data_IF_629717116063
#
_entry.id   IF_629717116063
#
_cell.length_a   1.000
_cell.length_b   1.000
_cell.length_c   1.000
_cell.angle_alpha   90.00
_cell.angle_beta   90.00
_cell.angle_gamma   90.00
#
_symmetry.space_group_name_H-M   'P 1'
#
loop_
_entity.id
_entity.type
_entity.pdbx_description
1 polymer ?
#
# COMPACT_ATOMS: atom_id res chain seq x y z
N UNK A 1 7.95 14.61 -27.99
CA UNK A 1 7.39 13.38 -27.81
C UNK A 1 6.01 13.60 -27.35
N UNK A 2 5.72 13.94 -25.91
CA UNK A 2 3.98 13.62 -25.27
C UNK A 2 3.30 14.22 -26.06
N UNK A 3 3.28 15.53 -26.36
CA UNK A 3 2.42 16.62 -27.06
C UNK A 3 1.96 16.52 -28.29
N UNK A 4 2.86 15.63 -29.19
CA UNK A 4 2.76 15.14 -30.70
C UNK A 4 1.56 13.76 -30.74
N UNK A 5 1.73 13.46 -29.54
CA UNK A 5 0.97 12.25 -29.87
C UNK A 5 -0.89 13.01 -29.03
N UNK A 6 -1.15 13.93 -28.51
CA UNK A 6 -1.99 14.65 -28.53
C UNK A 6 -2.33 15.07 -30.31
N UNK A 7 -1.78 15.65 -30.57
CA UNK A 7 -1.88 16.20 -32.02
C UNK A 7 -2.68 14.86 -33.24
N UNK A 8 -1.74 13.87 -32.57
CA UNK A 8 -2.19 12.62 -33.44
C UNK A 8 -3.53 12.08 -33.35
N UNK A 9 -3.81 11.54 -32.04
CA UNK A 9 -4.99 11.71 -31.45
C UNK A 9 -6.08 12.49 -31.89
N UNK A 10 -5.74 14.11 -32.12
CA UNK A 10 -6.77 14.83 -32.24
C UNK A 10 -7.06 14.89 -33.96
N UNK A 11 -6.06 14.22 -34.74
CA UNK A 11 -5.87 13.60 -35.76
C UNK A 11 -6.88 12.37 -36.59
N UNK A 12 -7.67 11.77 -35.23
CA UNK A 12 -8.09 10.62 -35.24
C UNK A 12 -7.39 9.22 -35.17
N UNK A 13 -6.32 9.22 -35.09
CA UNK A 13 -5.27 8.19 -34.52
C UNK A 13 -5.90 7.39 -33.23
N UNK A 14 -6.39 6.02 -33.50
CA UNK A 14 -6.91 5.52 -32.05
C UNK A 14 -5.64 4.19 -31.88
N UNK A 15 -5.19 4.11 -31.30
CA UNK A 15 -4.25 2.48 -31.10
C UNK A 15 -4.99 2.27 -29.92
N UNK A 16 -4.63 0.81 -29.74
CA UNK A 16 -4.73 -0.12 -28.59
C UNK A 16 -4.01 0.44 -27.22
N UNK A 17 -4.45 0.93 -26.56
CA UNK A 17 -3.81 1.85 -24.71
C UNK A 17 -3.99 3.16 -24.76
N UNK A 18 -3.73 4.10 -26.21
CA UNK A 18 -3.89 5.34 -25.99
C UNK A 18 -2.64 5.69 -26.69
N UNK A 19 -1.63 5.06 -26.79
CA UNK A 19 0.31 5.14 -27.05
C UNK A 19 0.19 4.21 -28.47
N UNK A 20 1.26 4.56 -29.57
CA UNK A 20 1.80 3.26 -30.28
C UNK A 20 2.71 2.15 -29.91
N UNK A 21 2.80 1.36 -30.69
CA UNK A 21 3.97 0.35 -30.20
C UNK A 21 5.57 0.78 -30.51
N UNK A 22 6.64 0.58 -29.48
CA UNK A 22 7.73 0.66 -29.87
C UNK A 22 7.64 0.76 -30.76
N UNK A 23 8.54 1.75 -32.30
CA UNK A 23 9.54 1.32 -33.73
C UNK A 23 8.04 1.82 -34.50
N UNK A 24 6.78 1.63 -34.36
CA UNK A 24 5.93 2.26 -34.64
C UNK A 24 5.69 4.24 -35.55
N UNK A 25 5.35 3.60 -36.55
CA UNK A 25 4.84 5.32 -37.69
C UNK A 25 4.35 6.22 -36.12
N UNK A 26 3.85 6.23 -35.83
CA UNK A 26 3.61 7.34 -34.59
C UNK A 26 4.23 7.94 -33.77
N UNK A 27 5.17 6.36 -32.76
CA UNK A 27 6.14 7.13 -32.05
C UNK A 27 7.44 7.67 -33.01
N UNK A 28 7.64 7.37 -33.77
CA UNK A 28 8.62 7.74 -34.58
C UNK A 28 8.88 9.04 -34.97
N UNK A 29 7.58 9.32 -35.72
CA UNK A 29 7.03 10.59 -35.28
C UNK A 29 6.71 11.51 -34.56
N UNK A 30 6.19 10.89 -33.11
CA UNK A 30 6.57 11.67 -31.92
C UNK A 30 8.06 11.90 -31.51
N UNK A 31 9.18 10.89 -31.66
CA UNK A 31 10.58 11.24 -31.58
C UNK A 31 11.23 12.49 -32.85
N UNK A 32 10.77 12.34 -33.84
CA UNK A 32 11.07 13.01 -34.33
C UNK A 32 10.53 14.72 -34.20
N UNK A 33 9.66 14.80 -33.93
CA UNK A 33 8.77 15.92 -33.10
C UNK A 33 10.06 16.54 -31.65
N UNK A 34 10.24 15.59 -30.73
CA UNK A 34 10.84 15.68 -29.74
C UNK A 34 12.81 15.91 -30.41
N UNK A 35 12.99 15.73 -30.87
CA UNK A 35 14.44 15.44 -31.78
C UNK A 35 14.65 17.36 -32.40
N UNK A 36 13.42 17.97 -33.30
CA UNK A 36 13.19 19.01 -33.72
C UNK A 36 13.15 19.79 -32.31
N UNK A 37 12.56 19.88 -31.82
CA UNK A 37 11.81 20.92 -30.43
C UNK A 37 13.62 20.76 -29.30
N UNK A 38 14.11 19.44 -29.42
CA UNK A 38 15.71 19.58 -28.28
C UNK A 38 16.75 20.28 -29.23
N UNK A 39 16.88 20.60 -30.46
CA UNK A 39 17.44 21.27 -31.20
C UNK A 39 17.36 22.22 -31.88
N UNK A 40 15.82 22.90 -30.74
CA UNK A 40 15.99 24.31 -30.68
C UNK A 40 15.17 24.62 -32.42
N UNK A 41 15.04 23.64 -33.27
CA UNK A 41 13.99 23.87 -34.64
C UNK A 41 12.70 24.23 -34.27
N UNK A 42 12.19 24.29 -35.34
CA UNK A 42 10.58 24.82 -35.58
C UNK A 42 10.26 23.11 -35.79
N UNK A 43 9.03 22.70 -35.25
CA UNK A 43 8.50 21.29 -35.24
C UNK A 43 6.76 21.35 -35.86
N UNK A 44 6.72 22.67 -36.07
CA UNK A 44 5.25 22.73 -37.16
C UNK A 44 5.50 21.97 -38.19
N UNK A 45 6.19 21.88 -39.41
CA UNK A 45 6.00 20.68 -40.73
C UNK A 45 5.91 19.48 -40.23
N UNK A 46 6.74 19.01 -39.12
CA UNK A 46 6.47 17.46 -39.03
C UNK A 46 5.49 17.21 -38.36
N UNK A 47 4.54 18.11 -37.53
CA UNK A 47 3.69 17.91 -36.43
C UNK A 47 2.31 17.87 -37.68
N UNK A 48 2.68 19.31 -39.17
CA UNK A 48 1.35 19.14 -39.81
C UNK A 48 1.28 17.66 -40.82
N UNK A 49 2.70 16.99 -41.11
CA UNK A 49 2.20 15.42 -41.67
C UNK A 49 1.55 14.86 -40.90
N UNK A 50 0.55 15.09 -39.91
CA UNK A 50 -0.12 13.78 -39.24
C UNK A 50 -1.60 14.39 -39.36
N UNK A 51 -1.92 15.82 -39.91
CA UNK A 51 -3.06 16.35 -40.18
C UNK A 51 -3.08 16.61 -41.63
N UNK A 52 -3.01 15.90 -42.36
CA UNK A 52 -3.18 16.00 -43.51
C UNK A 52 -3.71 14.87 -44.39
N UNK A 53 -4.64 14.37 -43.71
CA UNK A 53 -5.32 13.44 -44.84
C UNK A 53 -6.75 13.34 -44.31
N UNK A 54 -7.51 13.49 -45.01
CA UNK A 54 -9.06 13.71 -44.89
C UNK A 54 -9.92 12.56 -44.88
N UNK A 55 -10.88 12.49 -44.31
CA UNK A 55 -12.11 11.91 -44.87
C UNK A 55 -13.07 10.65 -44.01
N UNK A 56 -14.04 11.26 -42.44
CA UNK A 56 -15.14 10.22 -42.17
C UNK A 56 -15.37 10.25 -40.87
N UNK A 57 -16.44 11.10 -40.09
CA UNK A 57 -16.91 11.07 -39.25
C UNK A 57 -17.16 9.82 -38.34
N UNK A 58 -16.63 10.59 -36.85
CA UNK A 58 -17.18 9.25 -35.93
C UNK A 58 -16.66 9.98 -34.26
N UNK A 59 -17.38 10.13 -33.39
CA UNK A 59 -17.79 11.20 -32.11
C UNK A 59 -16.82 10.46 -31.23
N UNK A 60 -15.57 10.92 -30.83
CA UNK A 60 -14.25 9.70 -29.97
C UNK A 60 -14.39 10.92 -29.13
N UNK A 61 -15.07 10.01 -27.60
CA UNK A 61 -15.06 10.91 -26.46
C UNK A 61 -13.62 11.07 -26.13
N UNK A 62 -13.94 12.50 -25.35
CA UNK A 62 -12.21 12.89 -24.82
C UNK A 62 -11.91 12.08 -23.58
N UNK A 63 -10.52 11.12 -23.66
CA UNK A 63 -9.64 10.91 -22.47
C UNK A 63 -8.51 11.75 -22.20
N UNK A 64 -8.25 11.72 -20.89
CA UNK A 64 -7.92 12.45 -20.44
C UNK A 64 -6.08 12.06 -20.49
N UNK A 65 -5.41 12.33 -21.10
CA UNK A 65 -3.79 12.13 -21.13
C UNK A 65 -2.88 11.58 -20.05
N UNK A 66 -2.29 10.33 -19.96
CA UNK A 66 -1.27 10.29 -18.33
C UNK A 66 -0.30 10.26 -19.61
N UNK A 67 1.05 10.99 -18.92
CA UNK A 67 2.61 11.19 -19.50
C UNK A 67 2.92 9.63 -18.85
N UNK A 68 3.97 9.04 -19.29
CA UNK A 68 5.24 8.36 -19.35
C UNK A 68 6.22 8.80 -19.63
N UNK A 69 7.64 8.74 -18.90
CA UNK A 69 8.68 8.93 -19.79
C UNK A 69 9.16 7.63 -19.79
N UNK A 70 9.88 7.11 -20.95
CA UNK A 70 10.59 6.05 -21.26
C UNK A 70 12.45 6.18 -21.44
N UNK A 71 12.97 5.61 -20.11
CA UNK A 71 14.43 5.35 -20.59
C UNK A 71 14.44 4.10 -21.05
N UNK A 72 15.49 4.37 -22.58
CA UNK A 72 15.98 3.72 -23.41
C UNK A 72 16.59 1.89 -22.74
N UNK A 73 15.89 1.04 -23.20
CA UNK A 73 16.76 -0.75 -22.63
C UNK A 73 17.01 -1.33 -24.39
N UNK A 74 18.25 -1.46 -23.90
CA UNK A 74 18.80 -2.93 -25.35
C UNK A 74 18.55 -4.47 -23.91
N UNK A 75 18.62 -5.12 -24.93
CA UNK A 75 18.11 -6.68 -24.46
C UNK A 75 19.18 -7.61 -23.82
N UNK A 76 18.63 -8.34 -22.95
CA UNK A 76 18.84 -9.65 -22.73
C UNK A 76 18.06 -10.80 -22.82
N UNK A 77 18.31 -11.72 -23.11
CA UNK A 77 16.86 -13.07 -23.20
C UNK A 77 16.59 -13.72 -22.41
N UNK A 78 15.95 -14.03 -22.41
CA UNK A 78 15.23 -14.74 -21.13
C UNK A 78 15.66 -16.49 -20.78
N UNK A 79 15.89 -16.95 -19.86
CA UNK A 79 15.59 -17.83 -19.48
C UNK A 79 15.01 -18.07 -18.25
N UNK A 80 13.78 -19.15 -18.08
CA UNK A 80 12.66 -19.76 -17.78
C UNK A 80 13.11 -20.66 -16.92
N UNK A 81 12.74 -20.36 -15.39
CA UNK A 81 12.11 -21.45 -14.37
C UNK A 81 11.17 -20.60 -13.66
N UNK A 82 9.95 -21.78 -13.48
CA UNK A 82 8.94 -21.62 -13.05
C UNK A 82 8.59 -21.04 -11.30
N UNK A 83 7.59 -20.55 -11.07
CA UNK A 83 7.35 -20.03 -10.22
C UNK A 83 6.09 -21.20 -9.05
N UNK A 84 6.34 -20.58 -7.40
CA UNK A 84 5.82 -21.25 -6.55
C UNK A 84 6.46 -20.40 -5.14
N UNK A 85 5.49 -20.08 -4.71
CA UNK A 85 5.52 -18.92 -3.42
C UNK A 85 5.92 -20.51 -2.80
N UNK A 86 7.39 -20.55 -2.44
CA UNK A 86 7.54 -21.16 -1.01
C UNK A 86 7.99 -20.29 0.20
N UNK A 87 6.99 -20.64 1.60
CA UNK A 87 7.29 -19.83 2.81
C UNK A 87 8.77 -20.53 2.93
N UNK A 88 9.52 -19.27 3.23
CA UNK A 88 11.02 -20.27 3.82
C UNK A 88 10.56 -20.69 4.98
N UNK A 89 10.36 -21.57 5.91
CA UNK A 89 10.82 -21.74 7.55
C UNK A 89 12.68 -21.49 7.46
N UNK A 90 12.80 -20.84 8.94
CA UNK A 90 13.57 -20.66 9.22
C UNK A 90 14.81 -21.61 9.18
N UNK A 91 15.93 -21.69 8.37
CA UNK A 91 17.27 -22.47 8.55
C UNK A 91 18.05 -21.91 7.97
N UNK A 92 18.95 -21.76 8.93
CA UNK A 92 20.14 -20.76 9.38
C UNK A 92 20.87 -21.01 7.97
N UNK A 93 21.23 -19.23 7.15
CA UNK A 93 22.34 -19.52 6.08
C UNK A 93 21.85 -17.67 5.82
N UNK A 94 23.21 -17.34 6.22
CA UNK A 94 23.05 -16.15 6.08
C UNK A 94 23.61 -15.45 4.66
N UNK A 95 22.33 -15.14 3.83
CA UNK A 95 22.32 -14.46 2.44
C UNK A 95 23.08 -12.89 2.71
N UNK A 96 24.75 -12.82 2.51
CA UNK A 96 25.39 -11.37 2.67
C UNK A 96 24.70 -10.81 1.32
N UNK A 97 24.04 -9.46 1.31
CA UNK A 97 24.00 -8.64 0.33
C UNK A 97 25.03 -7.48 0.73
N UNK A 98 25.92 -7.33 -0.50
CA UNK A 98 27.07 -6.40 -0.34
C UNK A 98 27.02 -5.02 0.52
N UNK A 99 26.75 -4.73 1.83
CA UNK A 99 27.39 -3.57 2.41
C UNK A 99 28.88 -2.90 1.72
N UNK A 100 27.43 -1.65 0.86
CA UNK A 100 28.59 -0.78 0.65
C UNK A 100 28.33 0.48 1.59
N UNK A 101 29.26 0.96 2.49
CA UNK A 101 28.17 2.50 3.29
C UNK A 101 27.68 3.09 2.45
N UNK A 102 26.56 3.28 2.84
CA UNK A 102 25.61 4.99 2.00
C UNK A 102 24.32 4.44 1.32
N UNK A 103 24.29 2.52 0.62
CA UNK A 103 23.53 2.48 -0.05
C UNK A 103 21.67 1.93 0.97
N UNK A 104 22.18 1.63 2.26
CA UNK A 104 21.12 1.30 2.81
C UNK A 104 20.92 2.27 3.94
N UNK A 105 19.50 2.98 4.13
CA UNK A 105 19.11 3.94 5.50
C UNK A 105 18.22 2.94 6.41
N UNK A 106 18.89 3.32 7.72
CA UNK A 106 17.89 2.93 8.77
C UNK A 106 16.20 3.64 8.54
N UNK A 107 15.50 2.99 8.75
CA UNK A 107 13.74 3.07 8.62
C UNK A 107 13.89 4.90 9.48
N UNK A 108 12.93 5.82 8.71
CA UNK A 108 12.86 7.12 9.22
C UNK A 108 13.66 7.80 9.15
N UNK A 109 15.34 8.17 8.58
CA UNK A 109 16.05 8.98 8.98
C UNK A 109 15.52 9.45 7.40
N UNK A 110 15.07 10.65 7.51
CA UNK A 110 15.12 11.67 6.08
C UNK A 110 15.95 11.96 5.00
N UNK A 111 15.64 11.56 3.96
CA UNK A 111 16.21 11.66 2.89
C UNK A 111 15.92 12.97 1.51
N UNK A 112 14.26 12.96 2.34
CA UNK A 112 14.01 14.33 1.23
C UNK A 112 14.62 15.95 1.14
N UNK A 113 14.40 16.23 -0.19
CA UNK A 113 15.05 17.30 -0.66
C UNK A 113 14.37 18.51 0.25
N UNK A 114 12.93 18.49 0.67
CA UNK A 114 12.73 19.40 2.31
C UNK A 114 12.12 18.17 3.05
N UNK A 115 13.09 18.22 4.17
CA UNK A 115 12.81 17.22 5.49
C UNK A 115 11.35 17.99 6.28
N UNK A 116 11.26 19.57 6.21
CA UNK A 116 10.08 20.03 7.21
C UNK A 116 8.89 19.55 6.08
N UNK A 117 8.81 19.51 5.06
CA UNK A 117 7.84 18.46 4.18
C UNK A 117 7.28 17.25 4.11
N UNK A 118 8.56 16.58 4.16
CA UNK A 118 8.29 14.94 5.00
C UNK A 118 7.63 14.88 6.39
N UNK A 119 8.28 15.93 7.84
CA UNK A 119 7.60 15.79 8.71
C UNK A 119 6.24 16.13 8.43
N UNK A 120 5.77 17.29 7.89
CA UNK A 120 4.23 17.40 7.78
C UNK A 120 3.49 16.49 7.53
N UNK A 121 3.86 15.65 6.23
CA UNK A 121 3.71 14.48 5.64
C UNK A 121 3.40 13.24 6.87
N UNK A 122 4.48 13.06 7.16
CA UNK A 122 4.39 11.82 8.29
C UNK A 122 3.19 12.41 9.79
N UNK A 123 3.13 13.46 9.82
CA UNK A 123 2.58 14.23 11.03
C UNK A 123 1.05 13.83 10.36
N UNK A 124 0.46 14.54 9.24
CA UNK A 124 -0.54 14.03 8.36
C UNK A 124 -1.15 12.69 8.22
N UNK A 125 -0.31 11.90 7.96
CA UNK A 125 -0.62 10.34 7.50
C UNK A 125 -0.51 9.56 9.36
N UNK A 126 -0.21 9.85 9.99
CA UNK A 126 -0.46 9.50 11.29
C UNK A 126 -2.32 9.99 11.76
N UNK A 127 -2.42 11.24 11.60
CA UNK A 127 -3.50 11.52 12.04
C UNK A 127 -4.68 11.42 10.88
N UNK A 128 -4.56 10.94 9.39
CA UNK A 128 -5.40 10.68 8.70
C UNK A 128 -5.45 8.74 8.96
N UNK A 129 -4.20 8.48 9.31
CA UNK A 129 -4.33 7.00 9.43
C UNK A 129 -5.23 6.35 11.02
N UNK A 130 -4.97 7.17 11.76
CA UNK A 130 -5.99 7.18 13.28
C UNK A 130 -7.61 7.41 13.11
N UNK A 131 -7.94 8.19 11.87
CA UNK A 131 -9.28 8.83 11.54
C UNK A 131 -9.73 7.59 10.44
N UNK A 132 -8.82 6.96 9.73
CA UNK A 132 -8.88 5.83 8.62
C UNK A 132 -9.26 4.47 9.34
N UNK A 133 -8.60 3.94 10.82
CA UNK A 133 -8.75 3.07 11.65
C UNK A 133 -10.22 2.95 12.14
N UNK A 134 -11.00 3.84 12.67
CA UNK A 134 -12.65 4.02 12.99
C UNK A 134 -13.29 3.94 11.53
N UNK A 135 -13.24 4.44 10.39
CA UNK A 135 -13.83 4.44 9.10
C UNK A 135 -13.75 2.68 8.40
N UNK A 136 -12.63 2.09 8.67
CA UNK A 136 -12.39 0.71 8.31
C UNK A 136 -13.10 -0.38 9.13
N UNK A 137 -13.73 0.33 10.26
CA UNK A 137 -13.79 -0.95 10.50
C UNK A 137 -15.60 -1.86 10.33
N UNK A 138 -16.21 -1.02 9.33
CA UNK A 138 -17.53 -1.97 8.29
C UNK A 138 -16.85 -2.38 7.28
N UNK A 139 -16.32 -1.72 6.31
CA UNK A 139 -15.43 -2.66 5.32
C UNK A 139 -14.83 -3.76 6.20
N UNK A 140 -13.99 -3.89 6.99
CA UNK A 140 -13.16 -4.85 7.68
C UNK A 140 -14.21 -6.20 8.03
N UNK A 141 -15.20 -5.43 8.78
CA UNK A 141 -16.11 -6.41 9.28
C UNK A 141 -16.82 -7.04 7.79
N UNK A 142 -17.50 -6.74 7.10
CA UNK A 142 -18.17 -7.09 5.83
C UNK A 142 -16.93 -8.27 5.20
N UNK A 143 -15.64 -8.18 4.98
CA UNK A 143 -15.13 -9.02 4.59
C UNK A 143 -14.87 -10.21 5.72
N UNK A 144 -14.21 -10.11 6.89
CA UNK A 144 -14.93 -11.20 7.79
C UNK A 144 -15.70 -11.77 8.11
N UNK A 145 -16.92 -11.26 7.81
CA UNK A 145 -18.35 -12.21 7.98
C UNK A 145 -18.30 -12.71 6.40
N UNK A 146 -17.83 -12.73 5.23
CA UNK A 146 -17.86 -13.48 4.16
C UNK A 146 -17.12 -14.56 4.20
N UNK A 147 -15.87 -14.65 4.77
CA UNK A 147 -14.41 -15.35 4.93
C UNK A 147 -15.58 -16.36 6.33
N UNK A 148 -16.13 -15.63 7.27
CA UNK A 148 -16.85 -16.39 7.77
C UNK A 148 -17.73 -17.26 7.23
N UNK A 149 -18.18 -16.82 6.59
CA UNK A 149 -19.13 -17.48 6.20
C UNK A 149 -18.88 -18.61 5.05
N UNK A 150 -17.65 -18.30 4.71
CA UNK A 150 -16.94 -19.84 3.75
C UNK A 150 -16.52 -21.04 4.26
N UNK A 151 -15.79 -20.31 5.90
CA UNK A 151 -15.41 -21.26 6.38
C UNK A 151 -15.86 -22.01 7.31
N UNK A 152 -17.31 -21.87 7.71
CA UNK A 152 -18.86 -21.59 7.98
C UNK A 152 -19.43 -22.58 7.16
N UNK A 153 -19.59 -22.79 5.48
CA UNK A 153 -20.25 -23.68 4.58
C UNK A 153 -19.31 -24.81 4.57
N UNK A 154 -17.82 -24.64 4.48
CA UNK A 154 -16.47 -25.21 4.41
C UNK A 154 -17.05 -26.78 5.32
N UNK A 155 -17.60 -26.27 6.83
CA UNK A 155 -16.71 -26.79 8.17
C UNK A 155 -18.30 -27.66 8.34
N UNK A 156 -19.35 -26.99 7.97
CA UNK A 156 -20.81 -27.44 8.15
C UNK A 156 -21.25 -26.80 9.38
N UNK A 157 -20.65 -26.12 10.43
CA UNK A 157 -21.03 -25.40 11.56
C UNK A 157 -20.20 -24.81 12.00
N UNK A 158 -20.00 -23.45 12.74
CA UNK A 158 -19.07 -22.35 13.42
C UNK A 158 -19.12 -22.93 14.68
N UNK A 159 -18.20 -23.75 14.80
CA UNK A 159 -18.20 -24.53 16.79
C UNK A 159 -17.00 -24.88 17.10
N UNK A 160 -16.90 -24.21 18.13
CA UNK A 160 -15.21 -24.54 18.99
C UNK A 160 -14.93 -26.15 18.87
N UNK A 161 -15.67 -26.60 18.86
CA UNK A 161 -14.86 -28.34 18.73
C UNK A 161 -14.95 -29.00 17.14
N UNK A 162 -15.38 -28.57 16.46
CA UNK A 162 -15.39 -28.99 15.15
C UNK A 162 -14.10 -28.90 14.72
N UNK A 163 -13.47 -29.92 14.47
CA UNK A 163 -12.44 -30.36 14.18
C UNK A 163 -11.94 -30.17 13.09
N UNK A 164 -12.59 -30.29 11.67
CA UNK A 164 -12.36 -29.21 10.41
C UNK A 164 -11.87 -27.90 10.22
N UNK A 165 -13.13 -27.17 11.26
CA UNK A 165 -12.99 -25.56 11.86
C UNK A 165 -11.90 -25.30 12.52
N UNK A 166 -11.20 -26.03 12.84
CA UNK A 166 -10.48 -25.78 14.02
C UNK A 166 -8.76 -25.93 13.50
N UNK A 167 -9.12 -27.26 12.55
CA UNK A 167 -7.42 -26.48 11.73
C UNK A 167 -7.75 -26.06 10.54
N UNK A 168 -8.81 -25.45 10.28
CA UNK A 168 -8.61 -24.07 9.45
C UNK A 168 -8.51 -22.89 9.82
N UNK A 169 -9.11 -22.60 11.27
CA UNK A 169 -8.88 -21.47 11.89
C UNK A 169 -7.28 -21.55 12.41
N UNK A 170 -6.53 -22.59 13.17
CA UNK A 170 -5.00 -22.78 13.25
C UNK A 170 -4.01 -22.39 12.09
N UNK A 171 -4.33 -22.44 10.35
CA UNK A 171 -4.07 -22.07 9.72
C UNK A 171 -3.79 -20.47 9.53
N UNK A 172 -4.48 -19.80 10.04
CA UNK A 172 -5.32 -18.21 10.29
C UNK A 172 -4.63 -17.70 10.81
N UNK A 173 -3.54 -18.37 12.08
CA UNK A 173 -3.03 -17.27 13.44
C UNK A 173 -1.66 -17.42 12.92
N UNK A 174 -1.05 -16.65 13.70
CA UNK A 174 0.48 -16.36 13.29
C UNK A 174 0.73 -15.97 14.52
N UNK A 175 2.43 -15.95 14.68
CA UNK A 175 2.84 -15.44 15.69
C UNK A 175 2.53 -14.12 16.16
N UNK A 176 2.67 -13.78 17.42
CA UNK A 176 1.82 -12.50 18.39
C UNK A 176 2.58 -11.70 18.36
N UNK A 177 3.63 -11.82 17.86
CA UNK A 177 4.78 -10.61 17.29
C UNK A 177 4.33 -9.87 16.04
N UNK A 178 3.62 -10.29 15.35
CA UNK A 178 2.91 -9.41 14.47
C UNK A 178 1.68 -8.86 14.51
N UNK A 179 1.36 -7.42 14.50
CA UNK A 179 0.40 -6.71 14.46
C UNK A 179 -1.13 -7.74 13.92
N UNK A 180 -2.23 -7.22 14.97
CA UNK A 180 -3.09 -7.99 14.73
C UNK A 180 -3.31 -9.78 15.07
N UNK A 181 -2.26 -10.30 15.35
CA UNK A 181 -2.16 -11.93 15.70
C UNK A 181 -2.29 -12.07 17.18
N UNK A 182 -3.21 -13.49 16.81
CA UNK A 182 -3.75 -14.32 18.50
C UNK A 182 -2.96 -14.90 18.45
N UNK A 183 -2.27 -15.38 18.16
CA UNK A 183 -1.24 -16.83 17.95
C UNK A 183 -2.54 -17.67 17.58
N UNK A 184 -2.83 -19.35 17.98
CA UNK A 184 -3.65 -19.95 17.34
C UNK A 184 -4.64 -20.70 18.34
N UNK A 185 -4.89 -19.95 19.28
CA UNK A 185 -6.12 -20.39 20.27
C UNK A 185 -7.25 -20.53 19.32
N UNK A 186 -8.09 -21.64 19.39
CA UNK A 186 -9.25 -21.77 18.58
C UNK A 186 -10.35 -20.30 18.82
N UNK A 187 -10.63 -19.94 20.44
CA UNK A 187 -11.73 -18.83 20.77
C UNK A 187 -11.45 -17.87 20.53
N UNK A 188 -10.18 -17.23 20.76
CA UNK A 188 -9.91 -16.09 20.11
C UNK A 188 -9.51 -15.89 18.55
N UNK A 189 -9.28 -16.96 18.03
CA UNK A 189 -8.94 -16.87 15.85
C UNK A 189 -10.61 -16.69 15.61
N UNK A 190 -11.45 -17.31 16.56
CA UNK A 190 -12.85 -17.13 16.39
C UNK A 190 -13.59 -15.45 16.36
N UNK A 191 -13.19 -15.31 17.76
CA UNK A 191 -13.24 -13.36 18.02
C UNK A 191 -13.22 -12.67 17.46
N UNK A 192 -11.77 -12.79 16.46
CA UNK A 192 -11.73 -11.98 15.42
C UNK A 192 -12.56 -11.54 14.40
N UNK A 193 -13.20 -12.78 14.07
CA UNK A 193 -14.22 -12.95 12.89
C UNK A 193 -15.25 -12.06 13.56
N UNK A 194 -15.93 -12.15 14.71
CA UNK A 194 -16.95 -11.59 15.47
C UNK A 194 -16.63 -10.52 16.03
N UNK A 195 -15.81 -10.43 16.81
CA UNK A 195 -15.93 -9.00 17.33
C UNK A 195 -14.25 -8.19 16.81
N UNK A 196 -13.54 -8.64 16.40
CA UNK A 196 -12.14 -8.44 15.98
C UNK A 196 -12.00 -7.18 15.96
N UNK A 197 -10.58 -6.31 16.16
CA UNK A 197 -10.53 -4.83 15.57
C UNK A 197 -10.07 -5.15 14.17
N UNK A 198 -10.11 -3.86 13.22
CA UNK A 198 -9.22 -3.78 11.93
C UNK A 198 -8.34 -4.22 11.45
N UNK A 199 -7.55 -4.21 12.78
CA UNK A 199 -6.04 -4.73 12.16
C UNK A 199 -5.86 -6.12 12.32
N UNK A 200 -6.75 -7.16 13.50
CA UNK A 200 -6.87 -8.40 13.67
C UNK A 200 -7.46 -8.80 12.65
N UNK A 201 -8.65 -8.32 12.00
CA UNK A 201 -9.63 -8.66 10.64
C UNK A 201 -9.05 -8.74 9.29
N UNK A 202 -8.75 -7.78 9.20
CA UNK A 202 -7.55 -7.78 7.92
C UNK A 202 -6.15 -8.91 7.85
N UNK A 203 -5.53 -8.83 8.88
CA UNK A 203 -4.89 -9.85 9.17
C UNK A 203 -5.33 -11.43 8.56
N UNK A 204 -6.43 -11.31 9.49
CA UNK A 204 -6.93 -12.73 8.97
C UNK A 204 -7.77 -13.01 7.63
N UNK A 205 -7.91 -11.81 7.38
CA UNK A 205 -8.45 -12.11 5.87
C UNK A 205 -7.42 -12.12 4.60
N UNK A 206 -6.07 -11.70 4.76
CA UNK A 206 -4.94 -11.81 4.03
C UNK A 206 -4.77 -13.44 3.92
N UNK A 207 -5.07 -14.29 5.50
CA UNK A 207 -4.02 -15.31 5.57
C UNK A 207 -5.00 -16.76 5.04
N UNK A 208 -6.52 -15.93 4.86
CA UNK A 208 -7.73 -16.71 4.98
C UNK A 208 -7.54 -16.93 3.16
N UNK A 209 -7.48 -15.98 2.72
CA UNK A 209 -6.73 -15.84 1.09
C UNK A 209 -5.58 -16.83 0.76
N UNK A 210 -4.57 -16.89 1.28
CA UNK A 210 -3.35 -17.19 1.04
C UNK A 210 -3.57 -18.99 1.85
N UNK A 211 -4.02 -19.19 2.48
CA UNK A 211 -4.12 -20.28 3.10
C UNK A 211 -5.10 -21.40 3.47
N UNK A 212 -6.22 -20.23 2.77
CA UNK A 212 -7.89 -21.42 2.41
C UNK A 212 -7.96 -21.00 0.98
N UNK A 213 -8.63 -19.77 1.12
CA UNK A 213 -9.63 -19.56 -0.53
C UNK A 213 -9.02 -19.43 -1.89
N UNK A 214 -7.65 -19.31 -1.69
CA UNK A 214 -6.61 -19.47 -2.77
C UNK A 214 -6.66 -20.84 -3.38
N UNK A 215 -6.67 -21.73 -2.08
CA UNK A 215 -6.01 -23.40 -2.49
C UNK A 215 -7.39 -23.73 -2.31
N UNK A 216 -8.73 -23.73 -1.63
CA UNK A 216 -9.34 -24.55 -2.54
C UNK A 216 -9.84 -24.09 -3.62
N UNK A 217 -10.13 -22.83 -4.26
CA UNK A 217 -10.56 -22.74 -5.86
C UNK A 217 -9.55 -23.47 -6.48
N UNK A 218 -7.78 -23.19 -6.62
CA UNK A 218 -6.60 -23.81 -7.73
C UNK A 218 -6.93 -25.01 -7.72
N UNK A 219 -7.64 -25.72 -6.65
CA UNK A 219 -7.41 -27.48 -6.22
C UNK A 219 -8.70 -27.97 -7.53
N UNK A 220 -8.45 -28.23 -8.75
CA UNK A 220 -9.25 -28.55 -10.13
C UNK A 220 -10.06 -30.11 -9.59
N UNK A 221 -9.60 -30.67 -8.53
CA UNK A 221 -10.47 -32.30 -7.68
C UNK A 221 -11.19 -31.53 -6.75
N UNK A 222 -11.00 -30.68 -5.76
CA UNK A 222 -12.51 -30.59 -5.44
C UNK A 222 -13.41 -29.46 -6.25
N UNK A 223 -14.84 -30.25 -5.79
CA UNK A 223 -15.74 -29.07 -6.95
C UNK A 223 -17.09 -28.74 -6.12
N UNK A 224 -16.68 -28.71 -4.66
CA UNK A 224 -17.41 -28.52 -3.19
C UNK A 224 -17.46 -26.81 -2.94
N UNK A 225 -16.16 -26.33 -3.53
CA UNK A 225 -15.81 -25.25 -2.96
C UNK A 225 -16.66 -24.04 -4.02
N UNK A 226 -17.13 -24.49 -4.85
CA UNK A 226 -18.67 -23.21 -5.69
C UNK A 226 -19.49 -23.28 -4.94
N UNK A 227 -19.94 -24.69 -3.74
CA UNK A 227 -21.25 -24.06 -3.27
C UNK A 227 -20.85 -23.24 -1.80
N UNK A 228 -19.55 -23.61 -0.80
CA UNK A 228 -18.83 -22.96 -0.25
C UNK A 228 -19.15 -21.25 -0.54
N UNK A 229 -18.65 -21.06 -1.74
CA UNK A 229 -18.12 -19.45 -2.33
C UNK A 229 -19.79 -18.92 -2.30
N UNK A 230 -20.84 -20.01 -2.97
CA UNK A 230 -22.21 -19.06 -3.24
C UNK A 230 -22.75 -19.07 -1.58
N UNK A 231 -22.70 -19.70 -0.92
CA UNK A 231 -22.88 -19.91 0.77
C UNK A 231 -22.29 -17.77 1.15
N UNK A 232 -21.02 -17.97 0.94
CA UNK A 232 -20.51 -17.26 1.43
C UNK A 232 -20.49 -15.19 0.58
N UNK A 233 -21.67 -16.30 -0.55
CA UNK A 233 -22.09 -14.72 -1.49
C UNK A 233 -20.67 -14.58 -2.02
N UNK A 234 -19.05 -14.98 -2.55
CA UNK A 234 -17.89 -14.92 -3.28
C UNK A 234 -18.58 -15.40 -4.31
N UNK A 235 -18.00 -14.43 -5.34
CA UNK A 235 -18.36 -14.38 -6.94
C UNK A 235 -17.15 -15.12 -7.62
N UNK A 236 -16.88 -16.47 -8.50
CA UNK A 236 -16.15 -16.91 -9.10
C UNK A 236 -15.53 -15.63 -9.57
N UNK A 237 -16.20 -14.66 -10.59
CA UNK A 237 -15.39 -14.30 -11.36
C UNK A 237 -14.81 -12.93 -10.77
N UNK A 238 -14.92 -12.56 -9.58
CA UNK A 238 -14.15 -11.85 -8.27
C UNK A 238 -12.56 -12.47 -8.25
N UNK A 239 -12.57 -13.84 -7.80
CA UNK A 239 -11.38 -14.46 -7.89
C UNK A 239 -10.81 -14.42 -9.21
N UNK A 240 -11.39 -14.57 -10.00
CA UNK A 240 -10.57 -14.50 -11.42
C UNK A 240 -9.94 -13.23 -12.08
N UNK A 241 -10.55 -11.98 -11.61
CA UNK A 241 -10.22 -10.95 -11.50
C UNK A 241 -9.18 -10.13 -11.00
N UNK A 242 -9.20 -10.92 -9.53
CA UNK A 242 -7.84 -10.93 -8.42
C UNK A 242 -7.00 -11.37 -9.28
N UNK A 243 -6.64 -12.82 -9.97
CA UNK A 243 -5.52 -13.50 -10.12
C UNK A 243 -4.95 -12.91 -11.40
N UNK A 244 -6.22 -12.75 -12.23
CA UNK A 244 -5.59 -11.91 -13.70
C UNK A 244 -4.85 -10.37 -13.07
N UNK A 245 -5.39 -9.45 -12.70
CA UNK A 245 -4.54 -8.40 -11.58
C UNK A 245 -3.34 -8.80 -11.09
N UNK A 246 -3.27 -9.49 -10.21
CA UNK A 246 -1.96 -9.91 -9.37
C UNK A 246 -0.62 -10.14 -10.24
N UNK A 247 -1.42 -10.91 -11.21
CA UNK A 247 -0.27 -11.32 -12.63
C UNK A 247 0.23 -10.16 -13.48
N UNK A 248 -0.58 -9.42 -13.67
CA UNK A 248 -0.11 -7.84 -14.47
C UNK A 248 0.82 -6.97 -13.81
N UNK A 249 0.82 -7.26 -12.16
CA UNK A 249 1.48 -6.48 -11.66
C UNK A 249 2.79 -7.06 -11.14
N UNK A 250 3.67 -8.00 -11.74
CA UNK A 250 4.97 -8.74 -11.53
C UNK A 250 5.86 -7.99 -12.27
N UNK A 251 5.35 -7.07 -13.61
CA UNK A 251 6.13 -5.85 -14.15
C UNK A 251 5.88 -4.65 -13.93
N UNK A 252 5.50 -3.72 -12.88
CA UNK A 252 6.13 -2.53 -12.23
C UNK A 252 7.59 -2.39 -12.36
N UNK A 253 8.12 -2.00 -13.25
CA UNK A 253 9.51 -1.94 -13.46
C UNK A 253 9.89 -1.19 -12.42
N UNK A 254 11.22 -0.83 -11.69
CA UNK A 254 11.42 0.01 -11.06
C UNK A 254 11.14 -0.60 -9.28
N UNK A 255 10.34 -1.27 -9.01
CA UNK A 255 9.70 -1.51 -7.16
C UNK A 255 10.82 -2.90 -6.73
N UNK A 256 10.92 -3.48 -7.35
CA UNK A 256 11.66 -4.78 -6.96
C UNK A 256 12.55 -4.73 -6.31
N UNK A 257 13.31 -4.85 -5.35
CA UNK A 257 14.20 -4.90 -4.55
C UNK A 257 14.33 -3.95 -4.09
N UNK A 258 13.69 -2.62 -3.20
CA UNK A 258 13.36 -1.46 -3.25
C UNK A 258 14.02 -1.62 -1.47
N UNK A 259 13.59 -2.92 -1.13
CA UNK A 259 14.14 -3.14 0.39
C UNK A 259 14.78 -4.27 1.38
N UNK A 260 15.15 -4.35 2.09
CA UNK A 260 16.22 -5.31 2.28
C UNK A 260 15.67 -5.63 3.81
N UNK A 261 15.31 -7.21 4.20
CA UNK A 261 14.92 -7.66 5.35
C UNK A 261 16.24 -7.18 6.87
N UNK A 262 16.18 -6.64 7.76
CA UNK A 262 17.11 -6.45 8.36
C UNK A 262 16.88 -7.32 9.61
N UNK A 263 16.36 -8.05 9.96
CA UNK A 263 16.12 -9.38 11.30
C UNK A 263 16.41 -8.32 12.74
N UNK A 264 16.53 -7.15 12.54
CA UNK A 264 16.20 -6.17 13.76
C UNK A 264 14.83 -6.74 14.69
N UNK A 265 14.48 -7.01 15.43
CA UNK A 265 12.78 -7.04 16.15
C UNK A 265 12.77 -5.60 16.79
N UNK A 266 12.27 -4.97 16.06
CA UNK A 266 12.07 -3.54 16.01
C UNK A 266 10.70 -2.88 16.93
N UNK A 267 10.28 -4.12 17.80
CA UNK A 267 8.97 -3.77 18.58
C UNK A 267 8.70 -2.33 18.39
N UNK A 268 7.40 -2.15 18.48
CA UNK A 268 6.59 -1.26 18.84
C UNK A 268 6.52 -0.72 20.27
N UNK A 269 7.20 0.70 20.67
CA UNK A 269 7.71 1.58 21.24
C UNK A 269 5.96 2.05 21.66
N UNK A 270 5.11 0.99 21.94
CA UNK A 270 3.79 2.24 22.48
C UNK A 270 2.95 0.65 23.50
N UNK A 271 2.70 1.40 24.22
CA UNK A 271 1.36 0.49 24.96
C UNK A 271 -0.08 0.16 24.66
N UNK A 272 -0.57 -0.56 25.64
CA UNK A 272 -2.01 -0.53 25.38
C UNK A 272 -2.76 0.40 25.48
N UNK A 273 -2.35 1.31 26.73
CA UNK A 273 -2.55 2.59 26.92
C UNK A 273 -2.77 3.39 26.24
N UNK A 274 -1.34 3.51 25.62
CA UNK A 274 -1.19 4.74 24.34
C UNK A 274 -2.10 4.44 23.02
N UNK A 275 -2.24 3.07 22.63
CA UNK A 275 -3.10 3.01 21.34
C UNK A 275 -4.39 3.01 22.29
N UNK A 276 -5.13 3.05 23.19
CA UNK A 276 -6.16 3.29 23.73
C UNK A 276 -6.49 4.92 24.01
N UNK A 277 -5.56 5.32 24.32
CA UNK A 277 -5.42 7.13 23.86
C UNK A 277 -5.59 7.43 22.51
N UNK A 278 -4.91 7.21 21.18
CA UNK A 278 -4.94 7.63 20.05
C UNK A 278 -6.18 6.93 19.25
N UNK A 279 -7.08 6.02 20.01
CA UNK A 279 -8.23 5.86 18.78
C UNK A 279 -8.55 4.45 18.70
N UNK A 280 -7.50 3.40 18.87
CA UNK A 280 -6.79 2.25 18.18
C UNK A 280 -6.80 1.33 19.62
N UNK A 281 -7.83 0.89 20.61
CA UNK A 281 -7.70 0.27 21.74
C UNK A 281 -7.51 -1.42 20.91
N UNK A 282 -6.91 -2.14 21.82
CA UNK A 282 -6.24 -3.49 21.46
C UNK A 282 -7.75 -4.07 22.08
N UNK A 283 -8.25 -5.13 21.06
CA UNK A 283 -9.03 -6.26 21.07
C UNK A 283 -8.45 -6.95 22.71
N UNK A 284 -9.29 -7.45 23.32
CA UNK A 284 -9.68 -8.34 24.53
C UNK A 284 -8.58 -9.80 24.09
N UNK A 285 -8.75 -10.68 22.93
CA UNK A 285 -8.01 -11.48 22.37
C UNK A 285 -6.64 -11.51 22.67
N UNK A 286 -6.37 -9.48 21.53
CA UNK A 286 -4.98 -9.75 21.59
C UNK A 286 -4.51 -9.48 22.82
N UNK A 287 -4.41 -8.67 23.79
CA UNK A 287 -4.46 -8.58 25.21
C UNK A 287 -4.17 -9.85 25.12
N UNK A 288 -4.71 -10.53 25.17
CA UNK A 288 -4.56 -12.10 25.80
C UNK A 288 -3.42 -12.93 25.11
N UNK A 289 -3.09 -12.29 23.57
CA UNK A 289 -1.94 -12.83 23.20
C UNK A 289 -0.52 -12.02 23.95
N UNK A 290 -0.88 -10.83 23.70
CA UNK A 290 0.36 -10.15 24.20
C UNK A 290 0.59 -10.77 26.02
N UNK A 291 -0.10 -11.27 26.63
CA UNK A 291 0.19 -11.91 28.00
C UNK A 291 0.70 -13.32 27.75
N UNK A 292 0.07 -13.77 26.85
CA UNK A 292 0.53 -15.60 26.94
C UNK A 292 1.87 -15.34 25.94
N UNK A 293 2.31 -14.22 25.20
CA UNK A 293 3.58 -14.08 24.61
C UNK A 293 4.74 -13.57 26.04
N UNK A 294 4.35 -12.91 26.93
CA UNK A 294 5.14 -12.32 27.97
C UNK A 294 5.47 -13.64 28.87
N UNK A 295 4.42 -14.49 28.86
CA UNK A 295 4.80 -15.54 29.95
C UNK A 295 5.78 -16.76 28.83
N UNK A 296 5.12 -16.97 28.07
CA UNK A 296 6.16 -17.88 27.23
C UNK A 296 7.30 -17.29 26.98
N UNK A 297 8.52 -15.82 27.38
CA UNK A 297 9.29 -15.39 27.21
C UNK A 297 9.27 -15.22 28.61
N UNK A 298 9.28 -15.93 29.73
CA UNK A 298 9.52 -15.69 31.09
C UNK A 298 9.92 -14.26 31.36
N UNK A 299 8.92 -13.09 30.99
CA UNK A 299 9.03 -11.69 31.18
C UNK A 299 8.32 -11.36 32.56
N UNK A 300 9.18 -11.08 33.27
CA UNK A 300 8.76 -11.18 35.15
C UNK A 300 8.20 -9.30 35.01
N UNK A 301 7.30 -9.06 35.60
CA UNK A 301 6.85 -8.04 36.07
C UNK A 301 5.91 -6.93 34.65
N UNK A 302 5.35 -8.04 33.69
CA UNK A 302 4.51 -7.78 32.51
C UNK A 302 3.50 -7.14 32.54
N UNK A 303 3.14 -5.89 32.58
CA UNK A 303 2.07 -5.12 32.65
C UNK A 303 1.16 -4.98 31.28
N UNK A 304 -0.08 -5.45 30.68
CA UNK A 304 -0.31 -5.03 28.70
C UNK A 304 -0.81 -3.72 28.95
N UNK A 305 -1.06 -2.87 30.29
CA UNK A 305 -1.67 -1.48 29.85
C UNK A 305 -0.18 -0.65 30.01
N UNK A 306 0.79 -0.66 30.15
CA UNK A 306 2.01 0.10 30.87
C UNK A 306 3.13 -1.07 30.25
N UNK A 307 3.65 -1.88 29.79
CA UNK A 307 4.21 -2.64 28.85
C UNK A 307 4.39 -1.96 27.41
N UNK A 308 5.59 -2.34 26.90
CA UNK A 308 5.36 -1.85 25.56
C UNK A 308 4.90 -3.28 24.95
N UNK A 309 4.46 -3.40 24.25
CA UNK A 309 3.64 -4.29 22.64
C UNK A 309 5.01 -4.77 22.21
N UNK A 310 4.99 -5.88 21.99
CA UNK A 310 5.90 -7.29 21.71
C UNK A 310 5.33 -7.43 20.24
N UNK A 311 4.68 -6.40 19.43
CA UNK A 311 4.60 -6.17 17.75
C UNK A 311 5.84 -5.70 17.32
N UNK A 312 5.83 -6.36 15.97
CA UNK A 312 6.84 -5.79 15.21
C UNK A 312 6.81 -4.69 14.02
N UNK A 313 6.85 -3.08 14.58
CA UNK A 313 6.52 -2.25 13.79
C UNK A 313 7.04 -2.57 12.18
N UNK A 314 6.27 -2.61 11.33
CA UNK A 314 6.48 -2.93 10.00
C UNK A 314 7.11 -2.09 9.29
N UNK A 315 7.63 -1.00 9.43
CA UNK A 315 8.77 -0.20 8.88
C UNK A 315 9.89 -0.81 9.34
N UNK A 316 10.45 -1.21 10.70
CA UNK A 316 11.50 -0.70 11.34
C UNK A 316 12.62 -2.02 10.86
N UNK A 317 11.59 -3.01 10.56
CA UNK A 317 11.97 -4.36 10.67
C UNK A 317 12.34 -4.35 9.29
N UNK A 318 12.47 -4.08 8.25
CA UNK A 318 13.07 -3.28 7.06
C UNK A 318 14.20 -2.34 7.09
N UNK A 319 15.02 -1.76 6.14
CA UNK A 319 15.76 -1.02 5.36
C UNK A 319 15.15 -1.04 4.11
N UNK A 320 15.26 0.56 3.55
CA UNK A 320 15.17 0.89 2.62
C UNK A 320 16.82 1.06 1.77
N UNK A 321 16.13 0.35 0.10
CA UNK A 321 17.48 0.44 -0.48
C UNK A 321 17.54 1.30 -1.03
N UNK A 322 18.41 2.37 -0.88
CA UNK A 322 18.69 3.74 -1.83
C UNK A 322 18.69 3.87 -2.69
N UNK A 323 19.54 2.85 -3.17
CA UNK A 323 19.97 2.82 -4.96
C UNK A 323 18.82 2.40 -6.27
N UNK A 324 17.33 2.03 -5.18
CA UNK A 324 16.34 1.77 -6.04
C UNK A 324 15.26 3.16 -6.50
N UNK A 325 15.30 2.90 -8.04
CA UNK A 325 15.20 4.05 -8.77
C UNK A 325 13.40 4.42 -8.59
N UNK A 326 12.27 3.79 -7.50
CA UNK A 326 11.39 4.38 -7.00
C UNK A 326 11.10 4.71 -5.50
N UNK A 327 12.72 4.53 -5.13
CA UNK A 327 12.44 4.99 -3.63
C UNK A 327 13.29 6.65 -3.49
N UNK A 328 14.58 6.65 -4.81
CA UNK A 328 14.97 7.60 -5.18
C UNK A 328 14.17 8.63 -5.43
N UNK A 329 12.73 8.53 -6.66
CA UNK A 329 11.80 9.20 -6.79
C UNK A 329 10.57 9.56 -5.68
N UNK A 330 10.58 8.90 -4.71
CA UNK A 330 9.58 9.49 -3.94
C UNK A 330 10.53 10.24 -2.50
N UNK A 331 11.96 10.58 -2.52
CA UNK A 331 12.93 11.83 -1.95
C UNK A 331 12.45 12.87 -2.75
N UNK A 332 12.72 12.41 -4.46
CA UNK A 332 12.54 13.85 -4.97
C UNK A 332 11.19 14.23 -4.94
N UNK A 333 10.23 13.67 -4.60
CA UNK A 333 9.15 14.08 -4.68
C UNK A 333 8.81 14.87 -2.99
N UNK A 334 9.49 14.49 -1.97
CA UNK A 334 9.13 14.65 -0.63
C UNK A 334 8.30 13.97 -0.04
N UNK A 335 8.42 12.52 -0.62
CA UNK A 335 7.41 11.38 -0.02
C UNK A 335 8.04 10.83 1.00
N UNK A 336 7.24 10.95 2.33
CA UNK A 336 7.43 9.32 3.18
C UNK A 336 8.04 8.36 2.81
N UNK A 337 8.56 7.82 3.10
CA UNK A 337 9.10 6.37 2.64
C UNK A 337 9.41 5.40 4.20
N UNK A 338 8.41 4.62 4.37
CA UNK A 338 8.57 3.74 5.60
C UNK A 338 9.29 1.97 5.47
N UNK A 339 8.51 1.64 4.62
CA UNK A 339 9.05 -0.20 4.14
C UNK A 339 8.94 -0.37 2.12
N UNK A 340 9.52 0.79 1.47
CA UNK A 340 9.09 0.45 0.43
C UNK A 340 7.83 -0.16 -0.23
N UNK A 341 7.64 -0.24 -1.42
CA UNK A 341 6.53 -0.72 -2.57
C UNK A 341 5.53 -1.53 -1.16
N UNK A 342 4.51 -1.84 -1.18
CA UNK A 342 3.89 -2.25 -0.40
C UNK A 342 3.21 -3.92 -0.79
N UNK A 343 3.73 -4.43 -0.60
CA UNK A 343 3.41 -6.05 -0.90
C UNK A 343 2.42 -6.52 0.01
N UNK A 344 2.26 -6.03 0.98
CA UNK A 344 1.01 -6.09 2.40
C UNK A 344 -0.21 -5.40 1.83
N UNK A 345 -0.09 -4.34 1.15
CA UNK A 345 -1.19 -3.87 0.51
C UNK A 345 -1.60 -4.48 -0.69
N UNK A 346 -0.91 -4.66 -1.27
CA UNK A 346 -1.31 -5.62 -2.69
C UNK A 346 -2.29 -6.79 -2.52
N UNK A 347 -1.42 -7.73 -1.60
CA UNK A 347 -2.34 -8.39 -0.73
C UNK A 347 -3.51 -8.92 -0.49
N UNK A 348 -3.66 -7.48 0.54
CA UNK A 348 -4.84 -7.71 1.14
C UNK A 348 -5.95 -7.38 0.03
N UNK A 349 -5.46 -6.16 -1.05
CA UNK A 349 -6.20 -5.47 -2.40
C UNK A 349 -6.73 -6.88 -3.16
N UNK A 350 -6.02 -7.93 -3.08
CA UNK A 350 -6.30 -9.11 -4.14
C UNK A 350 -7.54 -9.70 -3.38
N UNK A 351 -7.26 -10.37 -1.91
CA UNK A 351 -8.21 -10.86 -0.98
C UNK A 351 -9.13 -10.27 -0.70
N UNK A 352 -9.02 -9.02 -0.92
CA UNK A 352 -10.52 -8.27 -0.98
C UNK A 352 -11.07 -8.18 -2.36
N UNK A 353 -10.37 -8.14 -2.94
CA UNK A 353 -11.26 -8.00 -4.65
C UNK A 353 -11.94 -9.76 -4.75
N UNK A 354 -10.84 -10.57 -4.04
CA UNK A 354 -11.42 -12.32 -4.40
C UNK A 354 -12.50 -12.48 -3.78
N UNK A 355 -12.83 -11.96 -2.30
CA UNK A 355 -13.78 -12.57 -1.41
C UNK A 355 -15.38 -11.22 -1.72
N UNK A 356 -14.67 -9.96 -2.22
CA UNK A 356 -16.01 -9.16 -2.68
C UNK A 356 -16.63 -8.52 -0.81
N UNK A 357 -17.90 -7.71 -1.82
CA UNK A 357 -18.84 -7.27 -0.91
C UNK A 357 -18.26 -5.99 -0.29
N UNK A 358 -17.03 -5.54 -0.49
CA UNK A 358 -16.80 -4.02 0.06
C UNK A 358 -16.20 -3.28 -1.78
N UNK A 359 -16.35 -1.92 -1.65
CA UNK A 359 -15.98 -1.19 -2.80
C UNK A 359 -14.08 -1.31 -2.79
N UNK A 360 -13.71 -0.91 -3.90
CA UNK A 360 -12.22 -0.98 -3.85
C UNK A 360 -11.64 -0.04 -3.59
N UNK A 361 -12.35 1.19 -3.28
CA UNK A 361 -12.12 2.49 -1.74
C UNK A 361 -12.36 1.79 -0.77
N UNK A 362 -12.91 1.36 -0.77
CA UNK A 362 -13.43 0.65 0.88
C UNK A 362 -12.26 -0.81 1.35
N UNK A 363 -11.86 -1.22 0.38
CA UNK A 363 -10.92 -1.78 0.19
C UNK A 363 -9.02 -1.23 0.99
N UNK A 364 -9.36 -0.23 0.11
CA UNK A 364 -7.77 1.05 0.44
C UNK A 364 -8.01 1.36 1.71
N UNK A 365 -9.25 1.55 2.03
CA UNK A 365 -9.53 2.71 3.03
C UNK A 365 -9.27 1.56 4.34
N UNK A 366 -9.74 0.17 3.97
CA UNK A 366 -9.38 -0.89 5.17
C UNK A 366 -7.86 -1.37 5.34
N UNK A 367 -6.62 -1.16 4.28
CA UNK A 367 -5.59 -0.89 4.26
C UNK A 367 -4.56 0.38 4.85
N UNK A 368 -5.38 1.51 4.64
CA UNK A 368 -4.96 2.58 5.21
C UNK A 368 -5.40 2.61 6.63
N UNK A 369 -6.35 2.03 7.07
CA UNK A 369 -6.88 2.13 8.41
C UNK A 369 -5.89 0.89 9.33
N UNK A 370 -5.45 0.10 8.57
CA UNK A 370 -4.34 -0.86 9.16
C UNK A 370 -3.03 -0.57 9.15
N UNK A 371 -2.58 -0.08 8.29
CA UNK A 371 -1.13 -0.37 7.92
C UNK A 371 -0.38 1.23 8.51
N UNK A 372 -1.38 2.12 7.75
CA UNK A 372 -0.53 3.72 8.60
C UNK A 372 -0.58 3.96 9.62
N UNK A 373 -1.72 3.95 10.02
CA UNK A 373 -1.45 4.59 11.52
C UNK A 373 -0.51 3.74 12.65
N UNK A 374 -0.18 2.47 12.64
CA UNK A 374 1.11 2.09 12.98
C UNK A 374 2.33 1.94 12.26
N UNK A 375 2.73 2.71 11.16
CA UNK A 375 3.70 3.16 10.56
C UNK A 375 4.01 1.58 9.97
N UNK A 376 3.69 1.08 9.50
CA UNK A 376 3.64 -0.31 8.60
C UNK A 376 4.40 0.22 7.29
N UNK A 377 3.27 1.24 6.41
CA UNK A 377 3.80 1.35 5.27
C UNK A 377 3.79 3.06 5.14
N UNK A 378 3.83 3.62 4.23
CA UNK A 378 3.77 5.19 4.39
C UNK A 378 2.55 5.14 3.36
N UNK A 379 1.62 6.36 3.85
CA UNK A 379 0.05 6.27 2.18
C UNK A 379 0.40 6.38 0.92
N UNK A 380 2.01 6.74 0.55
CA UNK A 380 2.40 7.17 -0.82
C UNK A 380 2.49 5.56 -1.39
N UNK A 381 3.12 4.51 -0.51
CA UNK A 381 2.97 3.07 -0.92
C UNK A 381 2.06 2.16 -1.01
N UNK A 382 1.39 2.71 0.40
CA UNK A 382 -0.19 2.22 -0.11
C UNK A 382 -1.43 2.59 -1.26
N UNK A 383 -0.96 3.69 -1.47
CA UNK A 383 -1.60 4.23 -2.73
C UNK A 383 -0.83 3.75 -3.91
N UNK A 384 -0.11 3.83 -3.95
CA UNK A 384 0.83 3.03 -5.24
C UNK A 384 0.55 2.09 -5.41
N UNK A 385 0.78 1.04 -4.15
CA UNK A 385 0.01 -0.57 -4.53
C UNK A 385 -1.75 -0.51 -4.76
N UNK A 386 -2.05 0.20 -3.86
CA UNK A 386 -3.77 -0.04 -3.93
C UNK A 386 -4.14 0.57 -6.04
N UNK A 387 -3.09 1.11 -6.55
CA UNK A 387 -3.47 1.83 -7.62
C UNK A 387 -3.85 1.38 -9.19
N UNK A 388 -3.06 -0.06 -9.31
CA UNK A 388 -3.45 -1.03 -10.36
C UNK A 388 -5.04 -1.50 -9.97
N UNK A 389 -5.59 -1.29 -8.84
CA UNK A 389 -7.17 -1.91 -8.33
C UNK A 389 -7.55 -0.79 -9.20
N UNK A 390 -7.54 0.55 -9.98
CA UNK A 390 -8.43 0.98 -10.41
C UNK A 390 -8.86 1.91 -10.00
N UNK A 391 -7.52 2.58 -8.66
CA UNK A 391 -7.95 3.50 -7.71
C UNK A 391 -7.09 4.41 -8.36
N UNK A 392 -7.39 5.80 -7.99
CA UNK A 392 -6.35 6.97 -8.65
C UNK A 392 -5.50 7.31 -7.57
N UNK A 393 -4.45 7.24 -8.24
CA UNK A 393 -3.17 7.94 -7.13
C UNK A 393 -2.27 8.71 -8.47
N UNK A 394 -1.68 9.85 -7.78
CA UNK A 394 -0.95 11.14 -8.66
C UNK A 394 0.26 11.22 -7.86
N UNK A 395 1.53 10.64 -8.37
CA UNK A 395 2.38 10.47 -7.21
C UNK A 395 3.10 11.91 -6.74
N UNK A 396 3.71 11.96 -5.47
CA UNK A 396 3.65 13.14 -4.90
C UNK A 396 2.64 13.59 -4.19
N UNK A 397 3.02 14.84 -3.49
CA UNK A 397 2.36 15.42 -2.41
C UNK A 397 0.75 16.02 -3.03
N UNK A 398 0.56 16.10 -4.83
CA UNK A 398 -0.68 16.01 -4.76
C UNK A 398 -1.50 15.01 -4.59
N UNK A 399 -1.35 13.84 -4.55
CA UNK A 399 -1.97 12.45 -3.87
C UNK A 399 -2.84 12.74 -2.40
N UNK A 400 -2.57 13.93 -1.94
CA UNK A 400 -3.25 13.89 -0.35
C UNK A 400 -4.55 14.74 -0.91
N UNK A 401 -4.64 14.94 -1.63
CA UNK A 401 -5.86 15.65 -2.07
C UNK A 401 -7.06 14.87 -3.26
N UNK A 402 -6.69 13.93 -3.03
CA UNK A 402 -7.79 12.61 -3.91
C UNK A 402 -7.78 11.30 -3.07
N UNK A 403 -7.54 11.61 -2.09
CA UNK A 403 -7.26 10.44 -1.13
C UNK A 403 -9.17 10.17 -0.44
N UNK A 404 -9.85 8.96 -0.72
CA UNK A 404 -11.72 8.80 -0.59
C UNK A 404 -11.23 7.71 0.89
N UNK A 405 -12.68 8.14 1.58
CA UNK A 405 -13.33 9.13 1.37
C UNK A 405 -13.17 10.68 1.56
N UNK A 406 -12.04 11.14 1.63
CA UNK A 406 -11.85 12.66 2.10
C UNK A 406 -11.81 13.80 1.29
N UNK A 407 -11.06 13.24 0.07
CA UNK A 407 -10.76 14.62 -0.46
C UNK A 407 -10.52 15.61 0.05
N UNK A 408 -11.14 17.02 -0.20
CA UNK A 408 -10.64 17.92 0.33
C UNK A 408 -10.62 18.36 1.66
N UNK A 409 -11.80 17.58 2.43
CA UNK A 409 -11.82 17.22 3.79
C UNK A 409 -10.55 16.54 4.68
N UNK A 410 -9.72 15.89 4.11
CA UNK A 410 -8.25 15.39 4.37
C UNK A 410 -6.95 16.42 4.72
N UNK A 411 -7.48 17.66 4.48
CA UNK A 411 -6.64 19.36 4.88
C UNK A 411 -7.22 19.15 6.36
N UNK A 412 -8.15 18.89 6.93
CA UNK A 412 -8.17 18.77 8.39
C UNK A 412 -6.88 18.47 9.05
N UNK A 413 -6.26 17.03 8.51
CA UNK A 413 -5.52 16.50 9.19
C UNK A 413 -4.26 16.83 9.34
N UNK A 414 -3.73 17.92 8.25
CA UNK A 414 -2.74 18.92 8.65
C UNK A 414 -3.09 20.16 9.06
N UNK A 415 -3.81 20.59 9.84
CA UNK A 415 -4.45 21.63 10.26
C UNK A 415 -4.80 22.76 9.67
N UNK A 416 -5.44 22.12 8.71
CA UNK A 416 -6.20 22.86 7.41
C UNK A 416 -5.19 23.28 6.57
N UNK A 417 -4.15 22.78 6.43
CA UNK A 417 -2.72 22.74 5.50
C UNK A 417 -2.76 21.78 4.62
N UNK A 418 -2.33 21.44 4.21
CA UNK A 418 -1.34 20.48 2.73
C UNK A 418 -0.08 19.88 3.23
N UNK A 419 0.36 18.78 2.91
CA UNK A 419 1.95 18.88 3.41
C UNK A 419 2.91 19.37 2.67
N UNK A 420 2.58 19.39 1.68
CA UNK A 420 3.45 20.67 0.56
C UNK A 420 3.42 22.08 0.58
N UNK A 421 1.98 22.80 1.73
CA UNK A 421 1.64 24.34 1.97
C UNK A 421 2.98 24.83 3.12
N UNK A 422 3.79 25.34 2.91
CA UNK A 422 4.73 26.28 3.73
C UNK A 422 3.52 26.49 5.03
N UNK A 423 4.07 26.98 6.15
CA UNK A 423 3.61 27.04 7.48
C UNK A 423 3.86 28.87 7.26
N UNK A 424 2.98 29.33 7.14
CA UNK A 424 3.34 30.84 6.56
C UNK A 424 4.09 31.57 7.96
N UNK A 425 5.33 32.14 7.31
CA UNK A 425 5.98 32.31 7.93
C UNK A 425 5.47 33.17 9.25
N UNK A 426 5.63 32.94 10.61
CA UNK A 426 5.03 33.38 11.99
C UNK A 426 6.11 34.63 11.99
N UNK A 427 5.28 35.94 11.66
CA UNK A 427 5.50 37.34 11.49
C UNK A 427 6.48 37.36 12.73
N UNK A 428 8.16 37.54 12.22
CA UNK A 428 9.04 38.09 13.20
C UNK A 428 8.36 38.97 13.84
N UNK A 429 8.11 38.97 14.95
CA UNK A 429 8.25 40.09 16.28
C UNK A 429 9.45 40.52 16.77
N UNK A 430 9.97 41.43 15.73
CA UNK A 430 11.09 42.46 15.62
C UNK A 430 10.71 42.91 17.25
N UNK A 431 12.19 42.43 18.53
CA UNK A 431 11.47 43.41 19.56
C UNK A 431 12.04 45.06 19.30
N UNK A 432 11.24 45.61 19.22
CA UNK A 432 10.99 47.33 19.61
C UNK A 432 12.23 47.38 20.56
N UNK A 433 13.47 47.63 20.21
CA UNK A 433 14.29 48.35 21.03
C UNK A 433 14.17 49.31 21.02
N UNK A 434 13.52 50.16 22.74
CA UNK A 434 12.95 51.31 23.17
C UNK A 434 14.46 51.87 23.39
N UNK A 435 14.57 53.40 22.30
CA UNK A 435 15.87 53.72 22.61
C UNK A 435 15.36 54.98 23.88
N UNK A 436 16.72 54.95 24.45
CA UNK A 436 16.60 55.50 25.93
C UNK A 436 17.39 56.26 25.75
N UNK A 437 17.38 58.09 25.19
CA UNK A 437 17.88 58.94 24.98
C UNK A 437 18.48 59.25 26.53
N UNK A 438 19.25 59.36 26.65
CA UNK A 438 19.78 60.43 27.83
C UNK A 438 21.05 61.14 28.09
N UNK A 439 20.45 62.33 27.78
CA UNK A 439 21.08 63.39 28.34
C UNK A 439 21.19 64.04 29.86
N UNK A 440 22.64 64.47 30.26
CA UNK A 440 21.89 65.20 31.54
C UNK A 440 22.76 64.84 32.39
N UNK A 441 24.19 64.65 32.83
CA UNK A 441 24.63 65.88 34.00
C UNK A 441 26.26 65.66 33.61
#
# INVERSE_FOLDING_TARGET
HEAAHVVQQRAGVSLSGGVGAVGDRYEQHADAVADAVVAGKDAAPILNEMTGGGGGGGGGVQQQVVQRETLSTQPATPTQVEGATARVEAGGGTMSAPNAEGQIRAVGASAAVDAKQEERAKAFELALGRDAYGKADGPAATLAGRAKAYLTAKAGKWEADNAELKTMLESLGSDATWCGAVGKDVGRLMAVFDSGNVRMRMNHIGNFYSNILEKDVLNEKDTEYEAWLKAAKIRVADFKKAKEKAALESEVSGQKGARVWTGEDANMKATSSQMATEGMPLHDAEKEAQKDHAAEKGQTGFDIDSSFLAWNQGAKVWAVNEANAWVAKQHELNMPVAAGPSGTTKWLMTAATAIGGVSTSDARLACIGYLLPLWHHSLSEIMAAAAPFGLPYTPGPAMYRSITPWGESAKAFGGGKWPDEAPEAAAETTPATSGTGGAGA
#
